data_IF_750158351062
#
_entry.id   IF_750158351062
#
_cell.length_a   1.000
_cell.length_b   1.000
_cell.length_c   1.000
_cell.angle_alpha   90.00
_cell.angle_beta   90.00
_cell.angle_gamma   90.00
#
_symmetry.space_group_name_H-M   'P 1'
#
loop_
_entity.id
_entity.type
_entity.pdbx_description
1 polymer ?
#
# COMPACT_ATOMS: atom_id res chain seq x y z
N UNK A 1 -13.34 14.92 15.88
CA UNK A 1 -12.29 14.19 14.68
C UNK A 1 -13.24 14.69 13.34
N UNK A 2 -12.87 15.47 12.30
CA UNK A 2 -13.75 15.60 11.30
C UNK A 2 -14.29 14.32 10.49
N UNK A 3 -15.44 14.43 9.97
CA UNK A 3 -15.97 13.19 9.58
C UNK A 3 -16.50 12.20 10.39
N UNK A 4 -15.99 11.95 11.33
CA UNK A 4 -15.94 10.83 12.55
C UNK A 4 -14.89 9.90 11.85
N UNK A 5 -13.87 10.30 11.47
CA UNK A 5 -13.13 9.05 10.77
C UNK A 5 -11.56 9.53 10.53
N UNK A 6 -10.51 8.27 11.02
CA UNK A 6 -9.17 8.31 11.26
C UNK A 6 -8.75 8.03 10.11
N UNK A 7 -7.39 7.88 9.62
CA UNK A 7 -6.44 8.79 10.35
C UNK A 7 -6.66 10.19 9.83
N UNK A 8 -6.29 11.28 10.90
CA UNK A 8 -6.19 12.68 10.90
C UNK A 8 -4.59 13.08 11.36
N UNK A 9 -3.93 13.81 10.49
CA UNK A 9 -2.38 14.49 11.31
C UNK A 9 -2.84 15.66 11.51
N UNK A 10 -2.46 16.38 12.37
CA UNK A 10 -2.08 17.24 12.92
C UNK A 10 -1.24 18.68 13.04
N UNK A 11 -0.93 19.28 12.81
CA UNK A 11 0.23 20.68 12.83
C UNK A 11 0.11 21.91 13.47
N UNK A 12 0.92 22.22 13.87
CA UNK A 12 1.15 23.47 14.40
C UNK A 12 0.44 23.38 15.99
N UNK A 13 0.21 22.35 16.26
CA UNK A 13 -0.31 22.22 18.17
C UNK A 13 -2.20 21.90 17.27
N UNK A 14 -2.67 21.79 16.33
CA UNK A 14 -3.61 21.02 15.74
C UNK A 14 -4.19 22.41 15.04
N UNK A 15 -3.29 23.48 14.75
CA UNK A 15 -4.13 24.42 13.88
C UNK A 15 -4.42 24.24 12.38
N UNK A 16 -3.27 23.06 11.94
CA UNK A 16 -3.88 22.34 10.75
C UNK A 16 -4.46 20.88 10.86
N UNK A 17 -5.48 20.39 10.03
CA UNK A 17 -5.94 19.41 10.24
C UNK A 17 -5.96 18.42 9.16
N UNK A 18 -5.58 17.87 8.44
CA UNK A 18 -5.40 16.83 7.37
C UNK A 18 -6.31 15.43 7.73
N UNK A 19 -7.08 14.97 6.94
CA UNK A 19 -8.02 13.34 7.15
C UNK A 19 -8.01 13.04 6.08
N UNK A 20 -7.72 11.08 6.14
CA UNK A 20 -7.63 10.55 5.72
C UNK A 20 -5.86 9.62 5.06
N UNK A 21 -5.94 8.77 4.90
CA UNK A 21 -4.33 8.32 4.77
C UNK A 21 -3.73 8.88 3.48
N UNK A 22 -4.43 8.80 2.52
CA UNK A 22 -3.96 9.34 0.87
C UNK A 22 -3.37 10.46 0.78
N UNK A 23 -4.42 11.46 1.24
CA UNK A 23 -4.16 12.90 1.50
C UNK A 23 -2.96 13.47 2.15
N UNK A 24 -3.17 12.74 3.31
CA UNK A 24 -2.09 12.71 4.76
C UNK A 24 -0.46 12.52 3.72
N UNK A 25 -0.17 11.22 3.16
CA UNK A 25 0.72 10.82 2.62
C UNK A 25 1.22 11.67 1.27
N UNK A 26 0.26 12.08 0.22
CA UNK A 26 1.01 13.14 -0.29
C UNK A 26 1.40 14.53 0.17
N UNK A 27 0.79 14.66 1.11
CA UNK A 27 0.77 16.21 2.16
C UNK A 27 2.06 16.36 2.55
N UNK A 28 2.54 15.04 3.15
CA UNK A 28 4.12 14.58 3.41
C UNK A 28 5.24 14.62 2.55
N UNK A 29 4.70 13.43 1.44
CA UNK A 29 5.16 13.29 0.27
C UNK A 29 6.45 14.42 -0.76
N UNK A 30 4.98 15.29 -0.67
CA UNK A 30 5.46 16.96 -1.34
C UNK A 30 6.26 17.59 -0.36
N UNK A 31 6.12 17.71 0.81
CA UNK A 31 7.31 18.57 1.90
C UNK A 31 8.47 17.84 1.98
N UNK A 32 8.75 16.55 1.64
CA UNK A 32 10.07 15.84 1.62
C UNK A 32 10.48 15.42 0.38
N UNK A 33 9.73 16.10 -0.95
CA UNK A 33 10.72 15.60 -2.26
C UNK A 33 10.24 13.99 -3.02
N UNK A 34 8.79 13.54 -2.05
CA UNK A 34 8.52 12.02 -2.52
C UNK A 34 7.60 11.93 -3.47
N UNK A 35 7.37 12.58 -4.57
CA UNK A 35 6.27 13.01 -5.25
C UNK A 35 7.00 12.78 -6.56
N UNK A 36 6.38 12.81 -7.69
CA UNK A 36 6.95 12.67 -9.17
C UNK A 36 6.60 14.45 -9.66
N UNK A 37 7.97 14.24 -10.35
CA UNK A 37 7.92 15.55 -10.72
C UNK A 37 7.10 16.18 -12.28
N UNK A 38 6.64 15.28 -12.94
CA UNK A 38 5.89 15.09 -14.11
C UNK A 38 3.87 15.32 -13.40
N UNK A 39 3.46 15.96 -13.80
CA UNK A 39 1.72 15.84 -13.06
C UNK A 39 1.12 14.65 -13.34
N UNK A 40 1.63 14.24 -14.26
CA UNK A 40 0.99 12.90 -15.02
C UNK A 40 1.58 11.75 -14.58
N UNK A 41 2.76 11.42 -14.31
CA UNK A 41 3.55 10.72 -13.51
C UNK A 41 3.27 10.87 -11.92
N UNK A 42 2.82 11.69 -11.05
CA UNK A 42 2.10 12.06 -10.00
C UNK A 42 0.57 11.81 -10.21
N UNK A 43 0.15 11.51 -11.11
CA UNK A 43 -1.51 11.29 -10.90
C UNK A 43 -1.87 9.50 -11.17
N UNK A 44 -0.46 8.90 -11.83
CA UNK A 44 -0.46 7.58 -12.23
C UNK A 44 -0.65 7.29 -11.08
N UNK A 45 0.60 7.61 -9.81
CA UNK A 45 0.26 7.60 -8.33
C UNK A 45 -0.78 7.53 -7.72
N UNK A 46 -2.06 8.28 -8.23
CA UNK A 46 -2.85 8.14 -7.14
C UNK A 46 -3.79 6.95 -7.75
N UNK A 47 -3.62 6.86 -9.44
CA UNK A 47 -4.70 5.71 -10.31
C UNK A 47 -4.37 4.65 -9.72
N UNK A 48 -2.73 4.37 -9.29
CA UNK A 48 -2.30 3.08 -8.72
C UNK A 48 -2.91 3.18 -7.68
N UNK A 49 -2.70 3.52 -6.57
CA UNK A 49 -3.17 3.48 -4.72
C UNK A 49 -4.60 3.55 -5.18
N UNK A 50 -5.60 4.32 -5.85
CA UNK A 50 -6.83 4.01 -6.21
C UNK A 50 -7.17 2.16 -6.45
N UNK A 51 -6.41 1.79 -7.12
CA UNK A 51 -6.22 0.52 -7.77
C UNK A 51 -6.40 -0.61 -6.83
N UNK A 52 -5.22 -0.18 -5.67
CA UNK A 52 -4.82 -1.13 -4.61
C UNK A 52 -5.91 -0.87 -3.71
N UNK A 53 -6.46 0.36 -3.12
CA UNK A 53 -7.29 0.10 -2.19
C UNK A 53 -8.71 -0.29 -2.95
N UNK A 54 -9.20 -0.55 -3.77
CA UNK A 54 -9.92 -1.83 -4.44
C UNK A 54 -9.89 -3.05 -4.12
N UNK A 55 -8.64 -3.16 -4.45
CA UNK A 55 -7.30 -4.84 -4.08
C UNK A 55 -7.62 -4.80 -2.46
N UNK A 56 -7.35 -3.85 -2.02
CA UNK A 56 -7.45 -4.06 -0.50
C UNK A 56 -8.47 -4.22 0.05
N UNK A 57 -10.17 -4.14 -0.28
CA UNK A 57 -11.21 -3.71 -0.27
C UNK A 57 -11.62 -5.36 -0.38
N UNK A 58 -11.08 -6.38 -1.03
CA UNK A 58 -11.40 -7.06 -1.36
C UNK A 58 -11.51 -8.55 -0.15
N UNK A 59 -10.31 -7.91 0.79
CA UNK A 59 -10.29 -8.91 1.83
C UNK A 59 -11.33 -8.19 3.11
N UNK A 60 -12.04 -7.34 2.93
CA UNK A 60 -12.86 -7.14 4.44
C UNK A 60 -13.43 -8.31 4.72
N UNK A 61 -14.33 -8.92 3.50
CA UNK A 61 -14.96 -10.37 3.93
C UNK A 61 -14.12 -10.96 4.86
N UNK A 62 -12.90 -11.26 4.68
CA UNK A 62 -12.33 -11.74 5.65
C UNK A 62 -11.88 -11.70 7.34
N UNK A 63 -12.42 -10.63 7.45
CA UNK A 63 -12.48 -9.72 8.58
C UNK A 63 -13.98 -9.34 9.24
N UNK A 64 -15.01 -9.39 8.57
CA UNK A 64 -16.33 -9.29 9.01
C UNK A 64 -17.24 -10.40 8.87
N UNK A 65 -16.99 -11.39 8.38
CA UNK A 65 -17.54 -12.75 8.08
C UNK A 65 -16.72 -13.49 8.88
N UNK A 66 -18.02 -14.72 9.55
CA UNK A 66 -17.14 -15.41 10.81
C UNK A 66 -17.67 -16.97 10.09
N UNK A 67 -18.83 -16.58 8.59
CA UNK A 67 -18.87 -18.23 8.09
C UNK A 67 -17.81 -18.87 7.16
N UNK A 68 -17.28 -19.61 7.60
CA UNK A 68 -15.96 -20.63 7.22
C UNK A 68 -16.03 -20.93 5.91
N UNK A 69 -17.46 -21.34 4.88
CA UNK A 69 -17.46 -21.93 3.68
C UNK A 69 -17.43 -20.63 2.60
N UNK A 70 -18.28 -19.24 3.13
CA UNK A 70 -18.11 -18.41 2.60
C UNK A 70 -16.86 -17.85 2.45
N UNK A 71 -15.75 -17.56 3.73
CA UNK A 71 -14.50 -17.51 3.57
C UNK A 71 -13.70 -18.14 2.90
N UNK A 72 -13.73 -19.53 2.57
CA UNK A 72 -13.23 -20.30 1.92
C UNK A 72 -13.34 -19.76 0.50
N UNK A 73 -14.69 -19.36 0.25
CA UNK A 73 -14.82 -18.80 -1.54
C UNK A 73 -14.79 -17.65 -1.45
N UNK A 74 -14.14 -17.07 -0.74
CA UNK A 74 -13.41 -15.34 -1.18
C UNK A 74 -12.06 -15.90 -1.08
N UNK A 75 -11.28 -17.15 -0.27
CA UNK A 75 -9.68 -17.18 -0.25
C UNK A 75 -9.56 -17.59 -2.01
N UNK A 76 -10.06 -18.68 -2.35
CA UNK A 76 -10.26 -18.92 -3.40
C UNK A 76 -10.60 -18.25 -4.87
N UNK A 77 -11.52 -17.08 -4.84
CA UNK A 77 -11.39 -16.17 -5.99
C UNK A 77 -10.57 -15.44 -5.69
N UNK A 78 -10.10 -14.61 -4.25
CA UNK A 78 -8.98 -14.17 -4.52
C UNK A 78 -7.18 -14.54 -4.90
N UNK A 79 -7.17 -15.92 -4.78
CA UNK A 79 -5.86 -16.91 -5.69
C UNK A 79 -6.18 -16.74 -6.42
N UNK A 80 -7.20 -17.03 -7.45
CA UNK A 80 -7.63 -17.43 -8.83
C UNK A 80 -7.98 -16.05 -9.98
N UNK A 81 -8.22 -15.11 -9.32
CA UNK A 81 -9.10 -14.23 -10.13
C UNK A 81 -8.48 -12.67 -9.62
N UNK A 82 -8.46 -12.56 -8.39
CA UNK A 82 -8.27 -10.95 -7.71
C UNK A 82 -6.67 -10.57 -7.51
N UNK A 83 -6.01 -11.55 -7.02
CA UNK A 83 -4.73 -11.36 -6.85
C UNK A 83 -3.69 -11.58 -8.58
N UNK A 84 -4.20 -12.09 -9.40
CA UNK A 84 -3.33 -12.28 -10.36
C UNK A 84 -3.79 -10.56 -11.37
N UNK A 85 -5.25 -10.58 -11.30
CA UNK A 85 -5.42 -9.28 -11.65
C UNK A 85 -4.68 -8.12 -11.07
N UNK A 86 -4.54 -7.45 -9.86
CA UNK A 86 -4.04 -6.27 -9.50
C UNK A 86 -2.48 -6.59 -9.40
N UNK A 87 -1.87 -7.97 -8.58
CA UNK A 87 -0.65 -7.87 -8.38
C UNK A 87 -0.19 -8.07 -9.02
N UNK A 88 -0.61 -9.25 -9.88
CA UNK A 88 0.06 -9.60 -11.44
C UNK A 88 -0.03 -7.90 -12.39
N UNK A 89 -0.99 -7.19 -11.94
CA UNK A 89 -0.72 -5.95 -12.87
C UNK A 89 0.41 -4.90 -12.55
N UNK A 90 0.40 -5.01 -11.04
CA UNK A 90 1.48 -3.58 -10.66
C UNK A 90 3.10 -4.71 -10.62
N UNK A 91 3.01 -5.95 -10.70
CA UNK A 91 4.56 -6.54 -11.09
C UNK A 91 4.99 -6.19 -12.71
N UNK A 92 3.47 -6.16 -13.16
CA UNK A 92 3.91 -6.19 -14.70
C UNK A 92 3.96 -4.10 -14.96
N UNK A 93 3.88 -3.30 -14.57
CA UNK A 93 4.40 -2.52 -14.32
C UNK A 93 5.31 -1.85 -13.99
N UNK A 94 5.61 -2.31 -12.56
CA UNK A 94 7.10 -2.21 -12.10
C UNK A 94 8.27 -2.85 -12.92
N UNK A 95 7.74 -4.13 -13.30
CA UNK A 95 9.15 -4.68 -14.41
C UNK A 95 9.41 -3.67 -15.81
N UNK A 96 8.24 -2.92 -16.45
CA UNK A 96 8.34 -2.30 -17.11
C UNK A 96 9.28 -0.81 -16.58
N UNK A 97 9.13 -0.93 -15.50
CA UNK A 97 10.24 0.69 -14.65
C UNK A 97 11.18 0.22 -14.61
N UNK A 98 11.76 -1.14 -14.83
CA UNK A 98 13.23 -1.51 -14.63
C UNK A 98 13.34 -1.98 -12.93
N UNK A 99 12.33 -2.33 -12.44
CA UNK A 99 11.96 -3.57 -11.28
C UNK A 99 12.43 -2.44 -9.72
N UNK A 100 12.44 -1.29 -10.13
CA UNK A 100 12.17 -0.02 -9.38
C UNK A 100 11.41 0.51 -8.24
N UNK A 101 10.53 1.00 -9.24
CA UNK A 101 9.46 1.78 -8.96
C UNK A 101 8.10 1.60 -9.41
N UNK A 102 6.60 1.81 -8.71
CA UNK A 102 5.82 1.68 -9.53
C UNK A 102 5.61 3.11 -10.77
N UNK A 103 5.34 3.98 -10.01
CA UNK A 103 5.96 5.02 -11.45
C UNK A 103 7.48 5.47 -11.43
N UNK A 104 7.88 6.22 -12.55
CA UNK A 104 9.37 6.75 -12.67
C UNK A 104 10.44 6.26 -12.46
N UNK A 105 11.22 6.67 -11.79
CA UNK A 105 12.62 6.15 -11.53
C UNK A 105 12.82 6.54 -10.21
N UNK A 106 12.26 7.49 -9.40
CA UNK A 106 12.41 7.63 -8.07
C UNK A 106 11.69 6.97 -7.05
N UNK A 107 12.05 6.92 -6.03
CA UNK A 107 11.37 6.23 -4.97
C UNK A 107 9.62 7.58 -4.68
N UNK A 108 8.72 7.56 -4.57
CA UNK A 108 8.00 8.39 -3.84
C UNK A 108 7.28 7.14 -3.12
N UNK A 109 5.82 8.44 -2.44
CA UNK A 109 4.57 7.66 -1.55
C UNK A 109 4.45 6.62 -1.93
N UNK A 110 4.14 6.54 -3.40
CA UNK A 110 3.05 5.22 -4.17
C UNK A 110 3.63 4.03 -3.94
N UNK A 111 5.17 4.09 -4.16
CA UNK A 111 6.03 2.95 -3.76
C UNK A 111 5.78 2.61 -2.14
N UNK A 112 6.34 3.67 -1.18
CA UNK A 112 6.30 3.49 0.40
C UNK A 112 5.08 2.60 0.67
N UNK A 113 3.68 3.38 0.20
CA UNK A 113 1.78 2.97 0.41
C UNK A 113 1.59 1.28 -0.06
N UNK A 114 2.31 1.23 -1.59
CA UNK A 114 2.09 -0.10 -1.88
C UNK A 114 2.85 -1.46 -1.28
N UNK A 115 4.10 -1.09 -1.29
CA UNK A 115 4.94 -2.04 0.06
C UNK A 115 4.48 -1.98 1.42
N UNK A 116 3.67 -1.10 2.21
CA UNK A 116 3.42 -1.29 3.32
C UNK A 116 2.01 -1.91 3.29
N UNK A 117 1.00 -2.22 2.50
CA UNK A 117 -0.61 -2.60 1.87
C UNK A 117 0.10 -4.20 1.84
N UNK A 118 0.76 -4.16 0.98
CA UNK A 118 0.89 -5.67 0.37
C UNK A 118 1.64 -6.13 1.63
N UNK A 119 2.63 -5.61 1.92
CA UNK A 119 2.73 -6.69 3.67
C UNK A 119 2.39 -6.79 4.74
N UNK A 120 1.32 -5.73 4.90
CA UNK A 120 0.44 -5.16 5.87
C UNK A 120 -0.44 -6.43 5.99
N UNK A 121 -1.48 -6.86 4.59
CA UNK A 121 -2.07 -7.84 4.66
C UNK A 121 -1.75 -8.79 4.51
N UNK A 122 -0.62 -9.27 3.46
CA UNK A 122 -0.12 -10.61 3.97
C UNK A 122 0.42 -10.62 5.21
N UNK A 123 0.65 -10.07 6.27
CA UNK A 123 1.04 -10.43 7.66
C UNK A 123 -0.38 -10.48 8.13
N UNK A 124 -1.27 -9.75 7.88
CA UNK A 124 -2.55 -10.16 9.02
C UNK A 124 -3.30 -11.41 8.66
N UNK A 125 -3.30 -11.49 7.04
CA UNK A 125 -4.27 -12.79 6.58
C UNK A 125 -3.51 -14.11 6.57
N UNK A 126 -1.90 -13.54 6.75
CA UNK A 126 -0.90 -15.02 6.77
C UNK A 126 -0.80 -15.62 5.20
N UNK A 127 -0.76 -14.67 4.52
CA UNK A 127 -0.86 -15.60 2.96
C UNK A 127 0.27 -14.67 2.23
N UNK A 128 1.38 -15.43 2.17
CA UNK A 128 1.95 -14.76 0.86
C UNK A 128 1.73 -14.51 -0.38
N UNK A 129 0.89 -13.59 -0.62
CA UNK A 129 0.33 -13.61 -2.16
C UNK A 129 1.12 -12.61 -3.24
N UNK A 130 2.67 -12.53 -2.70
CA UNK A 130 3.44 -11.82 -3.55
C UNK A 130 4.89 -12.44 -4.19
N UNK A 131 4.63 -13.70 -3.23
CA UNK A 131 6.02 -14.64 -3.59
C UNK A 131 6.17 -15.05 -5.36
N UNK A 132 5.08 -14.59 -6.17
CA UNK A 132 5.21 -15.55 -7.49
C UNK A 132 5.18 -14.26 -8.65
N UNK A 133 5.31 -12.62 -7.84
CA UNK A 133 5.37 -11.44 -8.52
C UNK A 133 6.91 -11.20 -7.97
N UNK A 134 7.81 -11.40 -8.67
CA UNK A 134 9.27 -10.60 -8.14
C UNK A 134 9.30 -8.74 -8.32
N UNK A 135 8.97 -8.76 -9.41
CA UNK A 135 8.95 -7.02 -9.61
C UNK A 135 8.42 -6.41 -7.98
N UNK A 136 7.18 -6.60 -7.93
CA UNK A 136 6.71 -6.42 -6.75
C UNK A 136 7.40 -6.81 -5.38
N UNK A 137 8.15 -8.12 -5.49
CA UNK A 137 8.53 -8.53 -4.09
C UNK A 137 9.79 -7.45 -4.09
N UNK A 138 10.84 -7.35 -5.15
CA UNK A 138 11.82 -6.66 -4.83
C UNK A 138 11.40 -5.14 -4.50
N UNK A 139 10.28 -4.56 -5.23
CA UNK A 139 9.71 -2.88 -4.92
C UNK A 139 9.60 -3.24 -2.75
N UNK A 140 9.00 -4.21 -2.38
CA UNK A 140 8.75 -4.44 -1.31
C UNK A 140 9.61 -4.33 0.06
N UNK A 141 10.67 -5.69 -0.53
CA UNK A 141 11.93 -5.79 0.00
C UNK A 141 12.82 -4.35 -0.15
N UNK A 142 12.85 -3.73 -1.14
CA UNK A 142 13.44 -2.53 -1.09
C UNK A 142 13.03 -1.54 -0.69
N UNK A 143 12.01 -1.07 -0.53
CA UNK A 143 11.15 -0.06 0.81
C UNK A 143 11.47 -0.64 2.31
N UNK A 144 11.54 -1.72 2.43
CA UNK A 144 11.63 -1.97 3.85
C UNK A 144 13.23 -2.08 3.85
N UNK A 145 13.68 -1.88 3.22
CA UNK A 145 15.49 -2.14 3.58
C UNK A 145 16.09 -0.40 3.94
N UNK A 146 15.28 0.41 3.38
CA UNK A 146 15.55 1.52 3.47
C UNK A 146 15.61 2.07 5.32
N UNK A 147 17.09 2.49 5.19
CA UNK A 147 17.45 2.42 6.96
C UNK A 147 16.13 3.17 7.78
N UNK A 148 15.81 4.45 7.59
CA UNK A 148 14.71 5.23 8.44
C UNK A 148 13.50 4.36 8.56
N UNK A 149 13.14 3.23 7.82
CA UNK A 149 11.98 2.37 7.85
C UNK A 149 12.24 1.16 8.25
N UNK A 150 13.22 0.91 8.07
CA UNK A 150 13.71 -0.55 8.73
C UNK A 150 14.05 -0.62 10.46
N UNK A 151 14.67 1.01 10.59
CA UNK A 151 14.49 1.01 11.93
C UNK A 151 13.40 1.38 12.86
N UNK A 152 12.60 2.12 11.91
CA UNK A 152 10.80 2.41 12.78
C UNK A 152 10.57 1.05 12.55
N UNK A 153 10.97 0.27 11.95
CA UNK A 153 9.78 -1.33 11.87
C UNK A 153 10.75 -2.09 13.33
N UNK A 154 11.55 -1.66 13.75
CA UNK A 154 12.41 -2.38 14.70
C UNK A 154 11.61 -1.77 16.49
N UNK A 155 11.49 -0.72 16.14
CA UNK A 155 10.88 0.27 17.44
C UNK A 155 9.90 0.56 17.40
N UNK A 156 8.78 0.10 16.47
CA UNK A 156 7.19 0.71 16.53
C UNK A 156 6.53 -0.54 17.56
N UNK A 157 5.65 -0.18 18.31
CA UNK A 157 4.47 -0.78 18.90
C UNK A 157 4.23 -1.75 18.46
N UNK A 158 4.40 -3.22 18.72
CA UNK A 158 3.61 -4.21 18.26
C UNK A 158 1.63 -4.39 18.75
N UNK A 159 1.09 -4.54 17.29
CA UNK A 159 0.18 -4.46 16.84
C UNK A 159 -0.70 -5.93 17.50
N UNK A 160 -1.87 -6.30 17.45
CA UNK A 160 -2.20 -7.49 17.53
C UNK A 160 -2.99 -8.02 15.78
N UNK A 161 -2.92 -7.34 14.99
CA UNK A 161 -2.94 -7.47 13.62
C UNK A 161 -1.80 -7.86 12.83
#
# INVERSE_FOLDING_TARGET
VPYGKLPMLLIGNGERKLVSSKPICRYLAAKFGLVCEDPFDDAKCDEYMDSLRDFCDQFRPLFCNKDEDYRASVLTRLETSVIPRYVGKFDAIIAKNNGTNIVGNKLTWADAYLAHCLWHFSTVLKIDFIQNYPAVTNLVNHVFSIPAIKDWMEVRPKTGW
#
